data_IF_710249584492
#
_entry.id   IF_710249584492
#
_cell.length_a   1.000
_cell.length_b   1.000
_cell.length_c   1.000
_cell.angle_alpha   90.00
_cell.angle_beta   90.00
_cell.angle_gamma   90.00
#
_symmetry.space_group_name_H-M   'P 1'
#
loop_
_entity.id
_entity.type
_entity.pdbx_description
1 polymer ?
#
# COMPACT_ATOMS: atom_id res chain seq x y z
N UNK A 1 8.91 19.77 -3.38
CA UNK A 1 7.92 18.45 -3.31
C UNK A 1 8.78 17.01 -2.80
N UNK A 2 8.77 16.98 -1.59
CA UNK A 2 9.21 15.56 -0.98
C UNK A 2 8.74 14.39 -0.26
N UNK A 3 9.05 13.72 -1.99
CA UNK A 3 8.91 12.26 -1.58
C UNK A 3 9.84 11.59 -0.89
N UNK A 4 9.55 10.61 0.16
CA UNK A 4 10.51 9.39 0.47
C UNK A 4 9.87 8.07 0.23
N UNK A 5 10.99 7.27 0.14
CA UNK A 5 10.41 6.03 -0.25
C UNK A 5 11.23 5.09 0.88
N UNK A 6 10.40 4.08 1.36
CA UNK A 6 10.89 3.04 2.65
C UNK A 6 10.34 1.71 1.99
N UNK A 7 10.92 1.01 2.45
CA UNK A 7 10.77 -0.61 2.64
C UNK A 7 9.39 -1.08 3.81
N UNK A 8 9.00 -2.20 2.98
CA UNK A 8 7.43 -2.24 3.42
C UNK A 8 8.00 -2.69 4.91
N UNK A 9 8.59 -3.26 5.45
CA UNK A 9 9.28 -3.91 6.60
C UNK A 9 9.81 -2.89 7.45
N UNK A 10 10.06 -1.77 6.79
CA UNK A 10 10.41 -0.71 8.03
C UNK A 10 9.34 0.16 8.25
N UNK A 11 7.69 0.30 7.79
CA UNK A 11 6.38 1.23 8.02
C UNK A 11 6.30 0.97 9.26
N UNK A 12 5.57 1.15 10.13
CA UNK A 12 4.57 0.96 11.67
C UNK A 12 3.39 -0.10 11.04
N UNK A 13 3.34 -0.64 11.41
CA UNK A 13 2.35 -2.42 11.10
C UNK A 13 0.96 -1.04 11.42
N UNK A 14 0.80 -0.30 12.78
CA UNK A 14 -0.48 0.21 13.08
C UNK A 14 -1.08 1.34 12.09
N UNK A 15 0.40 1.58 11.25
CA UNK A 15 -0.04 2.70 10.12
C UNK A 15 -0.36 1.81 8.80
N UNK A 16 0.17 0.59 8.61
CA UNK A 16 -0.38 -0.29 7.24
C UNK A 16 -1.92 -0.38 7.76
N UNK A 17 -2.02 -1.02 8.62
CA UNK A 17 -3.61 -1.50 9.50
C UNK A 17 -4.51 -0.57 8.88
N UNK A 18 -4.57 0.62 10.26
CA UNK A 18 -5.06 1.77 9.86
C UNK A 18 -5.06 1.85 8.13
N UNK A 19 -4.36 2.34 7.22
CA UNK A 19 -5.07 2.69 6.04
C UNK A 19 -5.53 1.81 5.46
N UNK A 20 -5.44 0.01 5.50
CA UNK A 20 -5.88 -1.20 5.11
C UNK A 20 -7.44 -1.08 5.49
N UNK A 21 -7.49 -0.85 6.50
CA UNK A 21 -8.85 -0.38 7.37
C UNK A 21 -10.07 0.84 7.03
N UNK A 22 -9.51 1.87 6.38
CA UNK A 22 -9.71 3.34 6.33
C UNK A 22 -10.83 2.85 5.43
N UNK A 23 -11.73 3.21 5.73
CA UNK A 23 -13.13 3.38 4.43
C UNK A 23 -13.48 3.12 3.02
N UNK A 24 -12.50 4.74 2.91
CA UNK A 24 -11.96 5.60 1.58
C UNK A 24 -11.32 4.69 1.33
N UNK A 25 -10.17 3.75 1.41
CA UNK A 25 -9.32 2.41 1.12
C UNK A 25 -10.21 1.42 0.83
N UNK A 26 -10.97 1.24 1.61
CA UNK A 26 -11.97 0.15 1.28
C UNK A 26 -12.82 -0.06 0.54
N UNK A 27 -13.48 1.08 -0.10
CA UNK A 27 -14.27 1.58 -0.88
C UNK A 27 -13.75 1.75 -2.41
N UNK A 28 -12.31 1.74 -2.78
CA UNK A 28 -12.10 1.67 -3.75
C UNK A 28 -11.48 -0.38 -4.15
N UNK A 29 -11.77 -0.94 -2.95
CA UNK A 29 -10.85 -2.17 -2.57
C UNK A 29 -11.91 -3.03 -2.88
N UNK A 30 -12.91 -3.60 -3.63
CA UNK A 30 -14.49 -4.16 -3.66
C UNK A 30 -13.90 -6.07 -3.67
N UNK A 31 -12.56 -6.19 -3.33
CA UNK A 31 -12.09 -7.50 -3.38
C UNK A 31 -11.48 -7.58 -1.86
N UNK A 32 -11.25 -6.73 -1.01
CA UNK A 32 -10.95 -6.53 -0.03
C UNK A 32 -11.81 -7.81 1.40
N UNK A 33 -11.04 -8.26 1.87
CA UNK A 33 -11.83 -8.87 3.14
C UNK A 33 -12.26 -8.21 4.02
N UNK A 34 -12.83 -8.74 4.67
CA UNK A 34 -13.96 -8.02 6.27
C UNK A 34 -12.59 -7.84 7.27
N UNK A 35 -11.59 -8.03 6.87
CA UNK A 35 -10.75 -8.32 8.45
C UNK A 35 -9.30 -7.89 7.31
N UNK A 36 -8.54 -7.03 8.45
CA UNK A 36 -6.99 -6.83 8.09
C UNK A 36 -6.48 -6.76 9.72
N UNK A 37 -6.60 -7.57 10.36
CA UNK A 37 -5.92 -7.27 11.86
C UNK A 37 -4.04 -7.31 11.57
N UNK A 38 -3.57 -7.69 12.51
CA UNK A 38 -2.19 -7.36 13.24
C UNK A 38 -1.55 -9.10 12.26
N UNK A 39 -1.91 -10.04 12.38
CA UNK A 39 -1.82 -11.03 12.11
C UNK A 39 -1.39 -11.06 10.37
N UNK A 40 -2.69 -10.95 9.90
CA UNK A 40 -2.59 -10.56 8.41
C UNK A 40 -1.96 -9.43 8.13
N UNK A 41 -1.73 -8.41 8.78
CA UNK A 41 -0.64 -7.28 8.19
C UNK A 41 0.42 -8.19 8.12
N UNK A 42 1.24 -8.86 9.08
CA UNK A 42 2.04 -9.43 9.49
C UNK A 42 3.03 -10.51 7.97
N UNK A 43 1.74 -11.45 7.56
CA UNK A 43 1.74 -12.20 6.60
C UNK A 43 1.83 -11.25 5.37
N UNK A 44 1.29 -9.98 5.50
CA UNK A 44 0.55 -9.39 4.02
C UNK A 44 2.38 -8.63 3.67
N UNK A 45 2.52 -8.08 4.34
CA UNK A 45 4.43 -7.15 4.65
C UNK A 45 5.49 -8.58 4.06
N UNK A 46 5.20 -9.79 4.68
CA UNK A 46 6.38 -10.89 4.91
C UNK A 46 6.13 -10.90 3.14
N UNK A 47 4.98 -11.12 2.92
CA UNK A 47 4.91 -11.96 1.38
C UNK A 47 5.17 -10.70 0.20
N UNK A 48 5.35 -9.70 0.46
CA UNK A 48 5.63 -8.43 -0.25
C UNK A 48 7.06 -8.48 -0.29
N UNK A 49 7.48 -8.24 0.87
CA UNK A 49 9.43 -7.63 0.93
C UNK A 49 9.84 -9.37 0.42
N UNK A 50 9.39 -10.55 0.30
CA UNK A 50 9.86 -11.66 -0.62
C UNK A 50 10.00 -11.22 -1.73
N UNK A 51 9.52 -10.72 -2.77
CA UNK A 51 9.81 -10.22 -4.57
C UNK A 51 11.25 -9.55 -4.76
N UNK A 52 11.38 -8.88 -3.30
CA UNK A 52 12.79 -8.40 -3.43
C UNK A 52 13.83 -9.15 -3.43
N UNK A 53 13.68 -10.33 -2.57
CA UNK A 53 14.77 -11.40 -2.94
C UNK A 53 14.78 -12.02 -3.86
N UNK A 54 13.46 -12.09 -4.12
CA UNK A 54 13.57 -13.56 -5.53
C UNK A 54 13.65 -13.39 -6.45
N UNK A 55 13.05 -11.30 -6.63
CA UNK A 55 13.26 -10.57 -8.07
C UNK A 55 14.18 -9.57 -8.44
N UNK A 56 14.42 -9.16 -7.12
CA UNK A 56 15.25 -7.96 -6.67
C UNK A 56 14.38 -6.67 -7.09
N UNK A 57 13.09 -6.49 -7.40
CA UNK A 57 12.47 -5.57 -6.95
C UNK A 57 11.22 -5.71 -6.03
N UNK A 58 10.15 -4.70 -5.97
CA UNK A 58 9.50 -5.19 -5.14
C UNK A 58 8.09 -3.81 -4.72
N UNK A 59 7.22 -3.59 -3.55
CA UNK A 59 6.77 -2.86 -3.22
C UNK A 59 7.43 -1.94 -2.32
N UNK A 60 7.65 -0.65 -2.91
CA UNK A 60 8.08 0.87 -2.01
C UNK A 60 6.88 1.16 -1.31
N UNK A 61 6.88 1.28 -0.08
CA UNK A 61 5.92 2.51 0.66
C UNK A 61 6.27 3.73 0.26
N UNK A 62 5.48 4.86 0.20
CA UNK A 62 5.38 5.98 -0.08
C UNK A 62 4.86 7.45 0.72
N UNK A 63 5.68 8.39 1.19
CA UNK A 63 5.67 9.09 2.01
C UNK A 63 5.78 10.83 1.29
N UNK A 64 4.88 11.50 1.42
CA UNK A 64 4.64 12.85 1.07
C UNK A 64 4.01 13.74 2.12
N UNK A 65 4.75 14.77 2.20
CA UNK A 65 3.95 15.86 3.29
C UNK A 65 2.68 16.72 2.87
N UNK A 66 2.69 16.87 1.39
CA UNK A 66 1.74 17.59 1.03
C UNK A 66 0.51 16.69 0.12
N UNK A 67 -0.52 16.94 -0.41
CA UNK A 67 -1.59 16.38 -0.89
C UNK A 67 -1.14 16.24 -2.21
N UNK A 68 -1.07 14.84 -2.94
CA UNK A 68 -0.70 14.91 -4.35
C UNK A 68 -1.98 15.58 -5.18
N UNK A 69 -2.08 15.86 -6.05
CA UNK A 69 -3.14 16.62 -7.13
C UNK A 69 -3.27 15.57 -8.22
N UNK A 70 -2.39 14.36 -8.36
CA UNK A 70 -2.07 13.54 -9.04
C UNK A 70 -1.32 12.22 -9.13
N UNK A 71 -1.21 10.91 -9.21
CA UNK A 71 -0.19 9.83 -9.39
C UNK A 71 -0.62 9.12 -10.88
N UNK A 72 0.65 9.07 -11.50
CA UNK A 72 0.49 8.31 -12.68
C UNK A 72 1.18 7.01 -12.17
N UNK A 73 0.81 5.58 -12.88
CA UNK A 73 1.51 4.10 -12.31
C UNK A 73 1.36 3.99 -13.61
N UNK A 74 2.85 3.63 -14.38
CA UNK A 74 2.71 2.44 -15.22
C UNK A 74 2.93 1.02 -14.93
N UNK A 75 1.61 0.54 -15.16
CA UNK A 75 1.51 -1.07 -15.19
C UNK A 75 2.15 -1.68 -16.50
N UNK A 76 2.65 -2.89 -16.25
CA UNK A 76 3.43 -3.81 -17.93
C UNK A 76 2.21 -4.57 -18.61
N UNK A 77 2.80 -4.26 -19.54
CA UNK A 77 1.25 -5.13 -20.36
C UNK A 77 1.08 -6.53 -20.27
N UNK A 78 2.19 -7.02 -19.83
CA UNK A 78 1.74 -8.96 -19.52
C UNK A 78 0.81 -8.66 -18.33
N UNK A 79 0.51 -7.93 -17.80
CA UNK A 79 -0.15 -7.99 -16.33
C UNK A 79 -1.78 -8.50 -16.79
N UNK A 80 -2.03 -10.01 -16.71
CA UNK A 80 -2.51 -10.58 -17.44
C UNK A 80 -3.92 -11.03 -16.17
N UNK A 81 -3.58 -10.71 -15.04
CA UNK A 81 -4.55 -11.14 -13.68
C UNK A 81 -4.99 -9.57 -13.30
N UNK A 82 -6.07 -9.51 -14.08
CA UNK A 82 -7.14 -7.95 -14.00
C UNK A 82 -7.71 -8.04 -12.57
N UNK A 83 -7.79 -9.16 -12.28
CA UNK A 83 -8.35 -9.28 -10.84
C UNK A 83 -7.67 -8.32 -9.35
N UNK A 84 -6.29 -8.43 -10.25
CA UNK A 84 -5.34 -7.81 -9.09
C UNK A 84 -5.70 -6.40 -8.79
N UNK A 85 -5.79 -5.82 -10.49
CA UNK A 85 -6.07 -4.56 -10.67
C UNK A 85 -7.52 -3.94 -10.27
N UNK A 86 -8.71 -4.50 -9.91
CA UNK A 86 -9.76 -4.52 -9.32
C UNK A 86 -9.35 -4.46 -7.97
N UNK A 87 -8.58 -5.32 -7.43
CA UNK A 87 -8.00 -5.34 -6.02
C UNK A 87 -7.39 -4.46 -5.92
N UNK A 88 -6.71 -4.01 -6.33
CA UNK A 88 -6.21 -2.75 -6.42
C UNK A 88 -6.96 -1.69 -6.82
N UNK A 89 -8.12 -0.76 -6.03
CA UNK A 89 -8.05 -0.12 -5.27
C UNK A 89 -7.33 0.08 -4.87
N UNK A 90 -6.41 1.53 -5.81
CA UNK A 90 -4.91 1.69 -4.80
C UNK A 90 -4.95 1.94 -3.28
N UNK A 91 -4.66 0.56 -2.38
CA UNK A 91 -3.71 0.53 -1.45
C UNK A 91 -2.52 1.17 -2.03
N UNK A 92 -1.68 2.43 -2.52
CA UNK A 92 -0.47 2.62 -2.15
C UNK A 92 -0.80 2.95 -0.89
N UNK A 93 0.23 3.20 -0.34
CA UNK A 93 0.34 3.78 0.91
C UNK A 93 0.45 5.48 0.87
N UNK A 94 -1.20 5.41 0.51
CA UNK A 94 -1.35 7.06 0.31
C UNK A 94 -1.13 6.98 2.26
N UNK A 95 -0.26 7.76 2.72
CA UNK A 95 -0.87 8.18 4.35
C UNK A 95 -1.44 9.45 3.51
N UNK A 96 -2.88 8.99 4.27
CA UNK A 96 -3.83 10.44 4.47
C UNK A 96 -2.86 10.96 5.21
N UNK A 97 -2.96 11.89 5.54
CA UNK A 97 -2.33 13.14 5.91
C UNK A 97 -3.69 13.23 7.53
N UNK A 98 -3.06 11.68 8.44
CA UNK A 98 -3.21 12.29 9.95
C UNK A 98 -2.72 13.29 10.18
N UNK A 99 -3.22 14.24 11.13
CA UNK A 99 -2.14 15.19 11.50
C UNK A 99 -1.85 14.24 13.39
N UNK A 100 -0.46 14.21 13.14
CA UNK A 100 0.00 13.38 14.87
C UNK A 100 0.46 15.43 14.78
N UNK A 101 -0.46 15.61 16.11
CA UNK A 101 0.22 16.94 16.79
C UNK A 101 1.24 16.20 17.82
N UNK A 102 2.90 16.62 17.93
CA UNK A 102 3.65 17.00 18.27
C UNK A 102 4.85 15.86 18.30
#
# INVERSE_FOLDING_TARGET
MNIKFNRLSKVNRNDIIALNTHPLVLRQMPLAKDKFDEQQCRMWVKEKEKHWEIYGYGLWALFFQMRLESVTILLPPSRNRTKGIFRLGMAILVAFNVPMHC
#
